data_IF_928569725313
#
_entry.id   IF_928569725313
#
_cell.length_a   1.000
_cell.length_b   1.000
_cell.length_c   1.000
_cell.angle_alpha   90.00
_cell.angle_beta   90.00
_cell.angle_gamma   90.00
#
_symmetry.space_group_name_H-M   'P 1'
#
loop_
_entity.id
_entity.type
_entity.pdbx_description
1 polymer ?
#
# COMPACT_ATOMS: atom_id res chain seq x y z
N UNK A 1 -10.55 6.19 16.99
CA UNK A 1 -9.82 6.54 16.47
C UNK A 1 -9.73 7.10 15.64
N UNK A 2 -9.78 8.35 14.42
CA UNK A 2 -10.75 8.17 13.26
C UNK A 2 -9.20 9.37 12.85
N UNK A 3 -8.83 9.45 11.14
CA UNK A 3 -7.94 10.76 10.94
C UNK A 3 -8.28 10.39 9.38
N UNK A 4 -8.44 12.50 8.76
CA UNK A 4 -8.54 12.53 7.35
C UNK A 4 -6.99 12.83 6.96
N UNK A 5 -6.91 12.30 5.36
CA UNK A 5 -5.83 12.42 4.83
C UNK A 5 -6.45 13.23 3.61
N UNK A 6 -5.80 14.36 3.37
CA UNK A 6 -5.75 14.83 1.51
C UNK A 6 -4.54 15.04 0.92
N UNK A 7 -4.96 14.26 -0.15
CA UNK A 7 -3.74 14.27 -1.25
C UNK A 7 -4.12 14.69 -2.40
N UNK A 8 -2.78 15.06 -2.79
CA UNK A 8 -2.64 15.56 -4.04
C UNK A 8 -1.57 15.12 -4.83
N UNK A 9 -1.63 14.55 -6.03
CA UNK A 9 -0.44 13.50 -6.40
C UNK A 9 -0.74 14.10 -8.37
N UNK A 10 0.18 13.45 -9.08
CA UNK A 10 0.23 13.83 -10.43
C UNK A 10 0.23 12.24 -11.05
N UNK A 11 0.10 12.09 -12.57
CA UNK A 11 0.41 10.79 -12.89
C UNK A 11 1.61 10.09 -13.09
N UNK A 12 1.33 8.90 -13.00
CA UNK A 12 2.69 7.98 -12.55
C UNK A 12 3.28 8.10 -11.26
N UNK A 13 2.34 8.73 -10.26
CA UNK A 13 2.78 8.94 -8.63
C UNK A 13 2.44 7.17 -8.31
N UNK A 14 3.13 6.54 -7.93
CA UNK A 14 2.88 5.36 -7.31
C UNK A 14 3.20 5.59 -5.86
N UNK A 15 2.38 4.55 -4.71
CA UNK A 15 2.57 4.00 -3.74
C UNK A 15 3.74 2.38 -3.54
N UNK A 16 4.29 2.53 -2.52
CA UNK A 16 4.93 1.05 -1.81
C UNK A 16 3.13 0.33 -1.53
N UNK A 17 3.35 -0.86 -1.92
CA UNK A 17 2.32 -1.59 -1.81
C UNK A 17 2.29 -1.79 0.42
N UNK A 18 1.76 -1.28 0.65
CA UNK A 18 1.12 -1.58 1.98
C UNK A 18 -0.08 -1.67 2.40
N UNK A 19 -0.24 -1.94 3.54
CA UNK A 19 -1.55 -1.51 4.82
C UNK A 19 -1.64 -0.44 5.49
N UNK A 20 -2.91 -0.10 6.07
CA UNK A 20 -2.46 1.34 6.39
C UNK A 20 -2.40 1.02 8.08
N UNK A 21 -1.81 1.69 8.60
CA UNK A 21 -1.21 1.91 10.31
C UNK A 21 -2.21 1.70 11.13
N UNK A 22 -1.75 1.03 12.42
CA UNK A 22 -2.79 1.00 13.06
C UNK A 22 -4.28 0.39 13.34
N UNK A 23 -4.11 -0.60 12.28
CA UNK A 23 -5.45 -2.00 11.78
C UNK A 23 -6.40 -0.99 11.45
N UNK A 24 -6.38 0.09 10.74
CA UNK A 24 -7.47 1.15 10.41
C UNK A 24 -8.20 0.60 9.00
N UNK A 25 -9.69 0.65 9.12
CA UNK A 25 -9.97 1.22 7.66
C UNK A 25 -10.04 1.98 6.84
N UNK A 26 -9.97 2.14 6.11
CA UNK A 26 -9.88 3.38 5.13
C UNK A 26 -11.10 3.79 4.37
N UNK A 27 -11.70 4.47 3.91
CA UNK A 27 -12.80 4.54 3.28
C UNK A 27 -11.73 6.04 2.15
N UNK A 28 -11.53 5.87 1.14
CA UNK A 28 -10.70 6.70 -0.25
C UNK A 28 -11.69 7.00 -1.04
N UNK A 29 -12.00 8.72 -0.86
CA UNK A 29 -12.91 9.09 -1.92
C UNK A 29 -11.98 9.79 -3.04
N UNK A 30 -12.16 9.41 -4.15
CA UNK A 30 -11.70 10.05 -5.30
C UNK A 30 -12.17 11.44 -6.09
N UNK A 31 -12.14 12.56 -5.40
CA UNK A 31 -12.18 13.95 -6.12
C UNK A 31 -11.97 14.34 -7.52
N UNK A 32 -10.79 13.84 -8.18
CA UNK A 32 -10.33 14.22 -9.26
C UNK A 32 -9.53 13.14 -9.70
N UNK A 33 -9.36 12.96 -10.83
CA UNK A 33 -9.04 12.08 -11.73
C UNK A 33 -9.30 10.62 -11.31
N UNK A 34 -7.99 9.44 -11.95
CA UNK A 34 -8.19 8.41 -12.14
C UNK A 34 -6.77 7.59 -10.99
N UNK A 35 -7.49 6.48 -10.17
CA UNK A 35 -6.25 5.79 -9.73
C UNK A 35 -6.65 4.27 -10.12
N UNK A 36 -5.80 3.44 -10.29
CA UNK A 36 -5.37 1.48 -10.52
C UNK A 36 -4.80 1.53 -9.08
N UNK A 37 -5.69 0.83 -8.77
CA UNK A 37 -5.37 0.40 -7.19
C UNK A 37 -5.03 -1.59 -7.16
N UNK A 38 -4.63 -2.10 -6.67
CA UNK A 38 -4.25 -3.46 -6.40
C UNK A 38 -4.53 -3.85 -4.93
N UNK A 39 -5.40 -4.55 -4.80
CA UNK A 39 -5.58 -5.15 -3.24
C UNK A 39 -5.37 -6.43 -3.25
N UNK A 40 -4.41 -6.92 -2.05
CA UNK A 40 -4.11 -8.13 -1.90
C UNK A 40 -4.97 -8.23 -0.29
N UNK A 41 -5.70 -9.55 -0.02
CA UNK A 41 -6.34 -9.89 0.75
C UNK A 41 -4.86 -10.79 2.31
N UNK A 42 -5.87 -10.38 3.28
CA UNK A 42 -4.77 -10.78 4.18
C UNK A 42 -3.65 -12.02 4.35
N UNK A 43 -4.38 -12.97 3.42
CA UNK A 43 -3.64 -14.46 3.15
C UNK A 43 -2.56 -14.57 2.36
N UNK A 44 -3.25 -13.30 1.72
CA UNK A 44 -1.52 -12.89 0.29
C UNK A 44 -0.44 -12.37 1.25
N UNK A 45 -0.50 -12.00 2.56
CA UNK A 45 0.62 -11.60 3.15
C UNK A 45 2.05 -12.63 3.28
N UNK A 46 1.57 -13.92 3.06
CA UNK A 46 2.98 -15.02 3.03
C UNK A 46 3.96 -14.79 1.62
N UNK A 47 2.99 -14.04 0.13
CA UNK A 47 3.39 -14.35 -0.78
C UNK A 47 3.97 -12.91 -0.97
N UNK A 48 3.67 -11.79 -0.27
CA UNK A 48 4.44 -10.82 -0.37
C UNK A 48 5.01 -10.43 0.84
N UNK A 49 6.55 -10.04 0.20
CA UNK A 49 7.95 -10.21 1.40
C UNK A 49 7.62 -8.89 1.98
N UNK A 50 7.11 -9.04 2.99
CA UNK A 50 6.84 -7.80 4.12
C UNK A 50 7.59 -7.47 5.08
N UNK A 51 7.79 -6.06 5.26
CA UNK A 51 9.01 -5.60 6.19
C UNK A 51 7.97 -4.45 6.97
N UNK A 52 8.71 -4.45 8.11
CA UNK A 52 8.28 -2.78 8.89
C UNK A 52 9.21 -2.34 8.73
N UNK A 53 8.95 -0.96 7.91
CA UNK A 53 9.70 0.54 8.46
C UNK A 53 9.64 0.79 9.85
N UNK A 54 10.75 1.44 9.76
CA UNK A 54 10.84 2.37 11.27
C UNK A 54 9.69 2.98 12.19
N UNK A 55 8.76 3.09 10.98
CA UNK A 55 7.47 3.75 11.40
C UNK A 55 6.55 2.79 11.00
N UNK A 56 6.60 2.09 12.04
CA UNK A 56 4.73 0.94 12.26
C UNK A 56 4.27 0.42 10.95
N UNK A 57 4.27 0.96 10.18
CA UNK A 57 3.66 1.16 9.08
C UNK A 57 4.50 -0.42 8.08
N UNK A 58 3.44 -1.78 7.90
CA UNK A 58 3.65 -2.52 7.11
C UNK A 58 4.12 -2.14 5.75
N UNK A 59 5.43 -2.51 4.91
CA UNK A 59 5.36 -2.65 3.56
C UNK A 59 5.79 -3.65 3.04
N UNK A 60 5.19 -3.87 2.37
CA UNK A 60 5.60 -5.16 1.66
C UNK A 60 7.04 -4.55 0.40
N UNK A 61 7.92 -5.83 0.43
CA UNK A 61 9.10 -5.43 -0.47
C UNK A 61 9.04 -5.91 -1.79
N UNK A 62 8.18 -4.86 -2.47
CA UNK A 62 7.89 -5.23 -3.62
C UNK A 62 8.46 -4.20 -4.96
N UNK A 63 9.55 -4.25 -5.55
CA UNK A 63 10.10 -3.28 -6.79
C UNK A 63 9.14 -3.86 -7.76
N UNK A 64 8.40 -4.95 -7.63
CA UNK A 64 7.89 -5.52 -8.62
C UNK A 64 6.43 -5.75 -9.10
N UNK A 65 5.83 -4.67 -8.67
CA UNK A 65 4.76 -3.98 -9.11
C UNK A 65 5.16 -3.00 -9.91
N UNK A 66 5.81 -2.80 -11.08
CA UNK A 66 5.94 -1.99 -12.08
C UNK A 66 4.14 -2.11 -12.55
N UNK A 67 3.84 -0.97 -12.71
CA UNK A 67 2.80 -0.70 -14.11
C UNK A 67 1.61 -2.32 -13.62
N UNK A 68 1.25 -2.33 -12.23
CA UNK A 68 0.62 -3.67 -11.91
C UNK A 68 0.71 -5.26 -12.27
N UNK A 69 2.16 -4.99 -12.46
CA UNK A 69 2.28 -6.66 -13.06
C UNK A 69 3.18 -7.37 -12.00
N UNK A 70 2.94 -8.41 -11.59
CA UNK A 70 3.39 -9.29 -10.47
C UNK A 70 4.84 -10.27 -11.32
N UNK A 71 5.57 -10.04 -10.85
CA UNK A 71 7.19 -9.90 -11.92
C UNK A 71 8.11 -11.54 -11.54
N UNK A 72 7.25 -11.91 -10.08
CA UNK A 72 7.93 -13.13 -9.60
C UNK A 72 7.39 -14.03 -9.73
N UNK A 73 7.30 -15.50 -9.77
CA UNK A 73 6.61 -16.82 -9.47
C UNK A 73 5.73 -17.11 -7.96
N UNK A 74 6.32 -15.96 -6.85
CA UNK A 74 5.80 -15.97 -5.19
C UNK A 74 4.64 -14.69 -5.72
N UNK A 75 4.65 -14.07 -6.65
CA UNK A 75 3.66 -13.17 -6.67
C UNK A 75 2.49 -13.22 -7.43
N UNK A 76 2.86 -13.86 -8.61
CA UNK A 76 1.89 -15.29 -9.09
C UNK A 76 0.85 -16.25 -8.04
N UNK A 77 1.49 -16.03 -6.94
CA UNK A 77 0.78 -16.97 -5.99
C UNK A 77 -0.07 -16.08 -5.66
N UNK A 78 -0.34 -14.57 -5.42
CA UNK A 78 -1.27 -13.62 -4.94
C UNK A 78 -2.39 -13.64 -5.82
N UNK A 79 -3.56 -13.25 -5.40
CA UNK A 79 -5.00 -13.35 -5.98
C UNK A 79 -5.88 -11.34 -5.61
N UNK A 80 -4.67 -10.81 -6.48
CA UNK A 80 -5.08 -9.25 -5.99
C UNK A 80 -6.55 -9.00 -6.37
N UNK A 81 -7.21 -8.30 -6.15
CA UNK A 81 -8.04 -7.29 -6.84
C UNK A 81 -7.59 -6.01 -7.51
N UNK A 82 -8.25 -6.00 -8.68
CA UNK A 82 -7.72 -4.78 -9.59
C UNK A 82 -9.12 -3.73 -9.73
N UNK A 83 -9.03 -2.26 -9.16
CA UNK A 83 -9.60 -1.81 -8.90
C UNK A 83 -9.82 -0.49 -9.81
N UNK A 84 -10.39 -0.03 -10.43
CA UNK A 84 -10.14 1.46 -11.22
C UNK A 84 -10.82 2.27 -10.45
N UNK A 85 -10.40 3.72 -9.78
CA UNK A 85 -11.19 4.06 -9.41
C UNK A 85 -11.39 5.75 -9.60
N UNK A 86 -12.24 5.76 -10.24
CA UNK A 86 -12.74 7.13 -11.11
C UNK A 86 -13.06 8.21 -10.36
N UNK A 87 -13.05 9.41 -10.90
CA UNK A 87 -13.99 10.97 -10.28
C UNK A 87 -15.17 10.50 -9.24
N UNK A 88 -15.26 10.66 -8.31
CA UNK A 88 -17.04 10.53 -7.82
C UNK A 88 -16.93 9.14 -6.91
N UNK A 89 -16.08 8.30 -7.45
CA UNK A 89 -15.91 6.75 -6.80
C UNK A 89 -15.95 7.11 -5.25
N UNK A 90 -15.79 6.03 -4.60
CA UNK A 90 -15.46 5.68 -3.36
C UNK A 90 -15.00 3.92 -2.99
N UNK A 91 -13.91 4.01 -2.37
CA UNK A 91 -13.59 2.53 -2.34
C UNK A 91 -12.91 2.57 -0.75
N UNK A 92 -13.88 1.26 -0.19
CA UNK A 92 -13.50 0.96 0.89
C UNK A 92 -12.61 0.00 1.16
N UNK A 93 -11.42 -0.18 1.39
CA UNK A 93 -10.06 -0.67 1.54
C UNK A 93 -10.03 -1.53 3.32
N UNK A 94 -10.47 -2.48 3.70
CA UNK A 94 -10.27 -2.81 4.86
C UNK A 94 -9.12 -2.97 5.55
N UNK A 95 -9.05 -3.29 7.09
CA UNK A 95 -7.91 -3.32 7.38
C UNK A 95 -6.93 -4.64 7.38
N UNK A 96 -6.12 -4.66 7.22
CA UNK A 96 -4.77 -5.59 7.22
C UNK A 96 -4.82 -5.69 5.60
N UNK A 97 -5.96 -5.29 4.43
CA UNK A 97 -5.83 -5.66 3.33
C UNK A 97 -4.11 -4.82 2.59
N UNK A 98 -3.50 -5.29 2.05
CA UNK A 98 -2.41 -4.88 1.26
C UNK A 98 -2.87 -4.25 -0.04
N UNK A 99 -1.91 -2.80 -0.21
CA UNK A 99 -2.82 -2.08 -1.26
C UNK A 99 -1.70 -1.25 -2.09
N UNK A 100 -1.79 -1.18 -2.81
CA UNK A 100 -0.54 -0.75 -4.25
C UNK A 100 -1.88 0.43 -4.95
N UNK A 101 -1.52 1.09 -5.16
CA UNK A 101 -2.08 2.56 -5.55
C UNK A 101 -0.93 3.53 -6.48
N UNK A 102 -1.62 3.39 -8.32
CA UNK A 102 -0.85 4.07 -8.97
C UNK A 102 -1.49 5.25 -9.38
N UNK A 103 -0.84 6.44 -9.56
CA UNK A 103 -1.97 7.62 -10.24
C UNK A 103 -2.18 7.54 -11.80
N UNK A 104 -3.33 7.51 -12.49
CA UNK A 104 -3.23 7.51 -13.68
C UNK A 104 -3.19 9.01 -14.42
N UNK A 105 -4.02 10.20 -14.15
CA UNK A 105 -4.46 10.89 -14.47
C UNK A 105 -3.45 12.07 -14.17
N UNK A 106 -2.66 13.63 -15.30
CA UNK A 106 -2.37 14.43 -14.57
C UNK A 106 -2.49 15.38 -13.30
N UNK A 107 -3.66 15.57 -12.63
CA UNK A 107 -4.14 15.52 -11.65
C UNK A 107 -5.21 14.54 -10.92
N UNK A 108 -4.26 14.19 -9.36
CA UNK A 108 -5.07 13.40 -8.54
C UNK A 108 -5.41 14.09 -7.21
N UNK A 109 -6.51 14.18 -6.71
CA UNK A 109 -7.54 14.26 -5.67
C UNK A 109 -8.44 13.63 -5.12
N UNK A 110 -7.86 13.24 -3.38
CA UNK A 110 -8.77 12.48 -2.76
C UNK A 110 -8.79 12.91 -1.03
N UNK A 111 -9.62 12.43 -0.92
CA UNK A 111 -9.78 12.16 0.48
C UNK A 111 -9.81 11.16 1.24
N UNK A 112 -9.09 11.09 2.25
CA UNK A 112 -9.00 9.42 3.11
C UNK A 112 -9.47 10.02 4.15
N UNK A 113 -10.09 8.77 4.82
CA UNK A 113 -10.91 8.57 6.10
C UNK A 113 -10.40 7.35 6.94
N UNK A 114 -9.48 7.25 7.46
CA UNK A 114 -9.08 6.19 8.53
C UNK A 114 -10.07 6.18 9.63
N UNK A 115 -10.15 4.91 9.64
CA UNK A 115 -10.98 4.71 11.10
C UNK A 115 -11.01 3.30 11.53
N UNK A 116 -11.40 3.57 13.04
CA UNK A 116 -11.36 1.79 13.81
C UNK A 116 -12.80 1.51 14.31
N UNK A 117 -13.27 0.25 13.90
CA UNK A 117 -14.06 -0.28 13.93
C UNK A 117 -13.55 -1.32 15.57
N UNK A 118 -14.31 -1.45 16.54
CA UNK A 118 -14.59 -1.25 17.80
C UNK A 118 -14.18 -2.83 18.10
N UNK A 119 -13.84 -3.62 17.15
CA UNK A 119 -13.59 -4.93 17.34
C UNK A 119 -12.13 -5.20 16.15
N UNK A 120 -11.20 -5.53 17.12
CA UNK A 120 -9.83 -5.75 16.27
C UNK A 120 -10.53 -6.64 14.98
N UNK A 121 -9.66 -6.56 14.20
CA UNK A 121 -9.98 -8.09 13.38
C UNK A 121 -8.85 -8.98 14.24
N UNK A 122 -9.24 -9.89 13.76
CA UNK A 122 -8.48 -11.00 14.59
C UNK A 122 -7.09 -11.50 14.35
N UNK A 123 -6.10 -11.34 14.66
CA UNK A 123 -4.86 -11.08 14.53
C UNK A 123 -4.17 -12.14 13.17
N UNK A 124 -5.00 -12.06 12.08
CA UNK A 124 -4.57 -13.19 11.29
C UNK A 124 -3.37 -12.57 10.69
N UNK A 125 -2.14 -12.94 10.92
CA UNK A 125 -0.93 -12.96 10.27
C UNK A 125 -0.02 -11.94 10.99
N UNK A 126 0.25 -11.57 12.05
CA UNK A 126 1.23 -10.66 12.54
C UNK A 126 2.68 -11.50 11.76
N UNK A 127 3.39 -10.94 10.54
CA UNK A 127 4.31 -11.37 10.11
C UNK A 127 5.21 -11.57 11.68
N UNK A 128 5.91 -12.65 11.91
CA UNK A 128 6.79 -12.63 12.70
C UNK A 128 8.12 -12.00 12.47
N UNK A 129 8.42 -11.00 13.38
CA UNK A 129 9.19 -9.80 12.92
C UNK A 129 10.83 -11.17 12.85
N UNK A 130 11.50 -11.27 11.71
CA UNK A 130 12.78 -11.49 12.10
C UNK A 130 13.73 -10.90 11.90
N UNK A 131 14.32 -10.96 12.64
CA UNK A 131 16.15 -10.12 13.10
C UNK A 131 16.73 -9.10 10.98
N UNK A 132 16.10 -10.39 10.25
CA UNK A 132 16.89 -9.89 8.92
C UNK A 132 15.83 -8.70 8.23
N UNK A 133 14.77 -8.32 9.13
CA UNK A 133 14.36 -7.46 8.58
C UNK A 133 14.70 -6.27 9.35
N UNK A 134 15.29 -6.47 10.03
CA UNK A 134 15.80 -5.03 10.94
C UNK A 134 17.11 -4.32 10.16
N UNK A 135 17.55 -4.98 9.14
CA UNK A 135 18.69 -4.18 7.98
C UNK A 135 18.25 -3.98 6.62
N UNK A 136 17.13 -4.67 6.54
CA UNK A 136 16.11 -3.60 5.03
C UNK A 136 16.29 -2.49 5.51
N UNK A 137 15.67 -1.62 6.25
CA UNK A 137 15.69 -0.51 5.90
C UNK A 137 16.90 0.70 6.07
N UNK A 138 18.29 -0.18 6.53
CA UNK A 138 19.38 0.82 5.95
C UNK A 138 19.76 0.49 4.62
N UNK A 139 19.18 -0.62 3.82
CA UNK A 139 19.56 -0.48 2.32
C UNK A 139 18.85 0.18 1.46
N UNK A 140 17.42 0.31 1.88
CA UNK A 140 16.37 1.01 1.28
C UNK A 140 16.90 2.81 1.51
N UNK A 141 17.39 3.12 2.65
CA UNK A 141 17.55 4.66 2.61
C UNK A 141 19.04 5.07 1.81
N UNK A 142 19.69 4.07 2.06
CA UNK A 142 20.66 3.73 0.71
C UNK A 142 20.39 4.10 -0.21
N UNK A 143 19.30 2.88 -1.12
CA UNK A 143 19.34 2.90 -2.66
C UNK A 143 17.86 4.19 -2.56
N UNK A 144 17.41 4.73 -2.04
CA UNK A 144 16.58 5.80 -2.64
C UNK A 144 17.50 7.48 -2.39
N UNK A 145 18.69 7.53 -1.14
CA UNK A 145 19.51 8.23 -1.45
C UNK A 145 20.33 8.38 -2.73
N UNK A 146 20.78 7.33 -2.95
CA UNK A 146 21.78 7.00 -4.43
C UNK A 146 20.73 7.14 -5.53
N UNK A 147 19.43 6.68 -5.74
CA UNK A 147 18.42 7.47 -6.51
C UNK A 147 17.99 9.05 -6.46
N UNK A 148 17.96 9.96 -5.44
CA UNK A 148 17.78 11.23 -5.63
C UNK A 148 19.17 11.63 -6.04
N UNK A 149 20.50 11.03 -5.72
CA UNK A 149 21.33 11.87 -6.58
C UNK A 149 21.63 11.74 -7.93
N UNK A 150 20.69 11.45 -8.41
CA UNK A 150 21.08 10.85 -10.08
C UNK A 150 20.28 11.06 -10.94
N UNK A 151 18.84 12.15 -10.49
CA UNK A 151 18.25 13.01 -10.70
C UNK A 151 18.30 14.57 -10.54
#
# INVERSE_FOLDING_TARGET
>A
ETAVGFWMSREGIQSMTHYDDSLANNLNFQIRGKKEILMFPPQDWKHLKTFKAMSMQPFSFFDGIKQGQMTTARQQRCQPQRVSLNEGDVLFIPSTWFHFVEHVDRLNINLTFWFKTGRSPTEIGKPKQSLRNLLIPFKLATAYLLASLKS
#
